data_IF_210325684555
#
_entry.id   IF_210325684555
#
_cell.length_a   1.000
_cell.length_b   1.000
_cell.length_c   1.000
_cell.angle_alpha   90.00
_cell.angle_beta   90.00
_cell.angle_gamma   90.00
#
_symmetry.space_group_name_H-M   'P 1'
#
loop_
_entity.id
_entity.type
_entity.pdbx_description
1 polymer ?
#
# COMPACT_ATOMS: atom_id res chain seq x y z
N UNK A 1 9.82 -31.60 -16.31
CA UNK A 1 9.75 -32.25 -14.23
C UNK A 1 10.51 -31.22 -13.37
N UNK A 2 11.94 -30.98 -13.44
CA UNK A 2 13.07 -29.94 -12.84
C UNK A 2 12.33 -28.50 -13.03
N UNK A 3 11.80 -28.12 -13.86
CA UNK A 3 11.46 -26.51 -13.93
C UNK A 3 10.09 -25.76 -13.29
N UNK A 4 8.97 -27.38 -12.65
CA UNK A 4 7.73 -27.02 -12.48
C UNK A 4 8.08 -27.12 -10.98
N UNK A 5 8.96 -28.34 -10.58
CA UNK A 5 9.43 -28.56 -9.16
C UNK A 5 10.09 -27.35 -8.48
N UNK A 6 10.90 -26.47 -9.62
CA UNK A 6 11.43 -24.78 -8.95
C UNK A 6 10.30 -23.95 -8.82
N UNK A 7 8.88 -24.14 -9.58
CA UNK A 7 8.21 -23.25 -9.10
C UNK A 7 7.56 -22.60 -7.51
N UNK A 8 6.72 -24.12 -7.34
CA UNK A 8 6.00 -24.60 -5.70
C UNK A 8 7.79 -24.01 -5.03
N UNK A 9 9.10 -23.98 -5.07
CA UNK A 9 9.98 -23.75 -4.86
C UNK A 9 10.21 -22.11 -4.48
N UNK A 10 10.26 -21.63 -6.14
CA UNK A 10 10.12 -20.01 -6.33
C UNK A 10 8.95 -19.40 -5.51
N UNK A 11 7.99 -19.66 -5.51
CA UNK A 11 6.71 -18.98 -4.86
C UNK A 11 6.88 -19.10 -3.24
N UNK A 12 7.42 -19.81 -2.88
CA UNK A 12 7.72 -19.99 -1.19
C UNK A 12 8.79 -19.22 -0.90
N UNK A 13 10.03 -19.26 -1.61
CA UNK A 13 11.35 -18.81 -1.68
C UNK A 13 11.60 -17.72 -2.27
N UNK A 14 10.53 -16.51 -2.69
CA UNK A 14 10.14 -15.55 -3.23
C UNK A 14 9.83 -14.70 -2.00
N UNK A 15 8.74 -15.21 -1.11
CA UNK A 15 8.01 -14.78 -0.15
C UNK A 15 8.94 -15.19 1.25
N UNK A 16 9.71 -15.95 1.02
CA UNK A 16 10.39 -16.51 2.01
C UNK A 16 12.25 -16.41 1.95
N UNK A 17 12.71 -16.90 1.12
CA UNK A 17 14.36 -16.99 1.28
C UNK A 17 15.17 -16.27 0.36
N UNK A 18 16.52 -15.60 1.02
CA UNK A 18 17.14 -14.52 1.01
C UNK A 18 18.03 -15.10 0.00
N UNK A 19 18.32 -14.28 -1.56
CA UNK A 19 19.62 -14.18 -2.06
C UNK A 19 19.95 -12.76 -1.76
N UNK A 20 21.06 -13.32 -1.16
CA UNK A 20 21.89 -12.00 -1.22
C UNK A 20 22.27 -11.40 -2.10
N UNK A 21 22.10 -10.33 -2.85
CA UNK A 21 22.88 -8.77 -3.04
C UNK A 21 23.61 -8.15 -2.00
N UNK A 22 25.06 -8.36 -1.64
CA UNK A 22 25.92 -7.52 -0.94
C UNK A 22 25.82 -5.48 -1.47
N UNK A 23 25.09 -5.30 -0.37
CA UNK A 23 25.79 -3.66 -0.66
C UNK A 23 26.37 -3.34 0.93
N UNK A 24 27.10 -2.56 0.94
CA UNK A 24 27.94 -1.97 1.61
C UNK A 24 27.30 -1.20 2.34
N UNK A 25 27.37 -1.32 3.99
CA UNK A 25 26.98 -1.23 5.13
C UNK A 25 27.23 0.40 5.20
N UNK A 26 26.34 1.20 5.51
CA UNK A 26 26.25 2.95 5.64
C UNK A 26 26.85 2.89 7.19
N UNK A 27 27.92 3.76 7.88
CA UNK A 27 28.45 3.87 8.78
C UNK A 27 27.25 4.41 9.76
N UNK A 28 27.71 3.94 11.06
CA UNK A 28 26.81 4.40 12.44
C UNK A 28 27.07 5.84 13.01
N UNK A 29 25.60 6.66 12.76
CA UNK A 29 26.11 8.15 13.32
C UNK A 29 25.21 7.58 14.30
N UNK A 30 25.46 8.27 15.79
CA UNK A 30 25.44 8.57 17.12
C UNK A 30 24.67 9.88 17.01
N UNK A 31 23.64 9.68 17.46
CA UNK A 31 22.12 10.66 17.71
C UNK A 31 22.62 11.08 19.39
N UNK A 32 23.25 12.58 19.35
CA UNK A 32 23.12 13.43 20.70
C UNK A 32 21.36 13.66 21.30
N UNK A 33 21.12 13.11 22.25
CA UNK A 33 19.30 13.88 22.64
C UNK A 33 19.99 15.62 23.49
N UNK A 34 19.66 16.40 23.56
CA UNK A 34 19.53 17.66 24.14
C UNK A 34 18.49 18.48 23.85
N UNK A 35 17.28 18.20 24.55
CA UNK A 35 16.09 19.35 24.34
C UNK A 35 16.47 20.56 24.61
N UNK A 36 16.29 21.89 23.59
CA UNK A 36 16.81 23.76 23.67
C UNK A 36 15.33 24.10 23.63
N UNK A 37 14.69 24.51 24.98
CA UNK A 37 13.99 25.64 24.83
C UNK A 37 13.50 26.30 23.43
N UNK A 38 12.62 26.34 22.60
CA UNK A 38 12.17 27.41 21.38
C UNK A 38 12.09 28.80 21.95
N UNK A 39 13.34 29.39 21.16
CA UNK A 39 12.83 30.75 21.11
C UNK A 39 12.33 30.93 19.71
N UNK A 40 11.69 32.57 18.94
CA UNK A 40 11.36 32.73 17.57
C UNK A 40 12.31 32.28 16.65
N UNK A 41 11.90 31.80 15.58
CA UNK A 41 12.88 31.64 14.34
C UNK A 41 12.28 32.18 13.07
N UNK A 42 12.50 33.53 13.21
CA UNK A 42 12.08 33.61 11.51
C UNK A 42 12.94 32.95 10.57
N UNK A 43 12.29 32.67 9.71
CA UNK A 43 13.06 32.73 8.61
C UNK A 43 14.46 33.55 8.26
N UNK A 44 15.48 32.94 8.16
CA UNK A 44 16.63 33.42 7.56
C UNK A 44 16.54 34.04 6.27
N UNK A 45 16.91 35.34 6.84
CA UNK A 45 16.70 36.18 5.76
C UNK A 45 17.33 35.54 4.12
N UNK A 46 16.38 35.34 2.90
CA UNK A 46 17.43 35.06 1.55
C UNK A 46 16.42 33.54 1.43
N UNK A 47 15.83 32.48 2.46
CA UNK A 47 15.36 31.90 1.87
C UNK A 47 13.86 31.89 0.91
N UNK A 48 13.94 31.59 -0.34
CA UNK A 48 12.73 31.85 -1.57
C UNK A 48 11.38 30.55 -1.05
N UNK A 49 10.41 31.31 -0.98
CA UNK A 49 8.86 30.35 -0.63
C UNK A 49 8.98 29.42 -2.03
N UNK A 50 8.65 28.06 -1.35
CA UNK A 50 8.59 26.89 -2.89
C UNK A 50 7.50 26.16 -2.71
N UNK A 51 6.86 25.49 -3.58
CA UNK A 51 6.08 24.94 -3.53
C UNK A 51 6.04 24.13 -4.79
N UNK A 52 5.53 22.68 -4.76
CA UNK A 52 6.06 21.76 -5.38
C UNK A 52 4.31 20.92 -5.98
N UNK A 53 4.63 20.14 -7.17
CA UNK A 53 3.28 19.24 -7.59
C UNK A 53 3.47 18.35 -8.44
N UNK A 54 3.22 16.68 -7.82
CA UNK A 54 3.46 15.59 -8.18
C UNK A 54 1.86 14.98 -8.08
N UNK A 55 2.29 13.95 -9.45
CA UNK A 55 0.88 13.15 -9.96
C UNK A 55 1.06 11.65 -9.24
N UNK A 56 0.64 11.34 -9.00
CA UNK A 56 0.98 9.39 -8.42
C UNK A 56 -0.19 8.54 -8.34
N UNK A 57 0.17 7.37 -8.19
CA UNK A 57 -1.09 6.15 -8.02
C UNK A 57 -0.76 5.73 -6.90
N UNK A 58 0.14 6.32 -6.03
CA UNK A 58 0.22 5.56 -4.48
C UNK A 58 -0.48 5.94 -4.02
N UNK A 59 -1.53 4.51 -2.86
CA UNK A 59 -2.59 4.76 -2.42
C UNK A 59 -1.70 4.56 -0.86
N UNK A 60 -1.04 4.86 -0.70
CA UNK A 60 -0.30 4.77 0.86
C UNK A 60 0.22 6.07 1.27
N UNK A 61 0.41 6.79 0.30
CA UNK A 61 1.30 7.64 0.30
C UNK A 61 1.04 8.88 2.41
N UNK A 62 0.13 8.82 1.91
CA UNK A 62 -0.87 10.01 3.07
C UNK A 62 -0.35 8.94 4.02
N UNK A 63 -0.48 7.86 4.49
CA UNK A 63 -0.83 6.71 5.56
C UNK A 63 0.98 6.98 5.87
N UNK A 64 2.01 7.18 5.07
CA UNK A 64 3.28 6.73 4.71
C UNK A 64 3.74 8.09 6.01
N UNK A 65 3.23 9.13 5.64
CA UNK A 65 3.75 10.36 6.17
C UNK A 65 3.07 10.60 7.77
N UNK A 66 2.45 9.41 7.99
CA UNK A 66 1.63 8.66 9.30
C UNK A 66 2.37 7.84 10.06
N UNK A 67 2.97 7.27 9.53
CA UNK A 67 3.31 5.76 10.03
C UNK A 67 4.87 5.73 9.54
N UNK A 68 5.89 6.60 9.18
CA UNK A 68 7.47 6.59 9.42
C UNK A 68 7.73 7.25 9.99
N UNK A 69 9.46 6.99 10.27
CA UNK A 69 9.63 8.03 11.13
C UNK A 69 10.15 9.36 10.36
N UNK A 70 9.83 10.37 11.31
CA UNK A 70 10.04 11.74 10.37
C UNK A 70 11.49 12.08 9.62
N UNK A 71 12.09 11.50 10.20
CA UNK A 71 13.66 11.54 9.09
C UNK A 71 13.49 11.37 7.92
N UNK A 72 12.50 9.94 7.66
CA UNK A 72 12.53 8.93 6.25
C UNK A 72 11.80 9.92 5.25
N UNK A 73 12.22 9.78 3.95
CA UNK A 73 11.55 10.10 2.52
C UNK A 73 10.35 8.81 2.66
N UNK A 74 9.12 9.30 2.51
CA UNK A 74 8.23 8.58 1.66
C UNK A 74 8.12 8.24 0.53
N UNK A 75 7.49 7.20 0.09
CA UNK A 75 7.73 6.63 -1.80
C UNK A 75 6.56 7.17 -2.40
N UNK A 76 6.69 7.75 -3.16
CA UNK A 76 5.77 8.30 -4.14
C UNK A 76 5.84 7.78 -5.49
N UNK A 77 5.60 6.87 -5.97
CA UNK A 77 5.30 6.51 -7.81
C UNK A 77 4.88 7.31 -7.88
N UNK A 78 5.65 8.57 -8.67
CA UNK A 78 5.10 9.34 -9.88
C UNK A 78 4.53 8.91 -11.12
N UNK A 79 3.64 9.28 -11.49
CA UNK A 79 2.88 9.14 -12.94
C UNK A 79 3.24 10.21 -13.92
N UNK A 80 2.97 9.98 -14.89
CA UNK A 80 2.87 11.26 -15.82
C UNK A 80 1.54 10.46 -17.24
N UNK A 81 1.30 9.28 -17.13
CA UNK A 81 -0.03 8.45 -18.15
C UNK A 81 -0.66 8.41 -17.15
N UNK A 82 -2.20 8.38 -17.94
CA UNK A 82 -3.20 7.99 -17.31
C UNK A 82 -4.38 7.60 -18.41
N UNK A 83 -4.99 6.33 -17.74
CA UNK A 83 -6.35 6.13 -18.89
C UNK A 83 -7.68 6.87 -18.85
N UNK A 84 -8.60 7.02 -19.43
CA UNK A 84 -9.38 7.49 -18.93
C UNK A 84 -10.29 6.58 -17.32
N UNK A 85 -11.06 7.22 -16.82
CA UNK A 85 -11.69 6.97 -15.54
C UNK A 85 -10.42 6.27 -14.62
N UNK A 86 -8.96 6.16 -15.09
CA UNK A 86 -8.08 5.58 -13.83
C UNK A 86 -8.34 7.03 -13.26
N UNK A 87 -8.00 6.28 -11.64
CA UNK A 87 -8.10 7.61 -10.46
C UNK A 87 -6.28 7.64 -10.04
N UNK A 88 -5.99 8.78 -9.98
CA UNK A 88 -4.66 9.15 -9.83
C UNK A 88 -4.91 10.81 -8.80
N UNK A 89 -3.83 10.67 -7.55
CA UNK A 89 -3.50 11.61 -6.80
C UNK A 89 -2.90 13.11 -7.38
N UNK A 90 -3.11 14.50 -7.08
CA UNK A 90 -2.54 15.21 -6.60
C UNK A 90 -1.86 16.04 -5.52
N UNK A 91 -0.57 15.81 -5.62
CA UNK A 91 -0.02 16.09 -3.88
C UNK A 91 0.74 17.40 -4.03
N UNK A 92 0.19 18.48 -3.29
CA UNK A 92 0.60 19.58 -3.52
C UNK A 92 1.81 19.67 -2.18
N UNK A 93 3.22 20.37 -2.43
CA UNK A 93 3.87 20.27 -1.03
C UNK A 93 4.73 21.73 -1.08
N UNK A 94 4.82 22.22 0.18
CA UNK A 94 5.36 23.40 0.48
C UNK A 94 6.38 23.50 1.02
N UNK A 95 7.41 24.37 1.11
CA UNK A 95 8.90 24.69 1.61
C UNK A 95 9.62 25.81 1.97
N UNK A 96 9.41 26.15 2.56
CA UNK A 96 10.09 27.65 3.20
C UNK A 96 9.79 28.79 3.87
N UNK A 97 8.36 28.12 3.84
CA UNK A 97 7.15 29.47 4.11
C UNK A 97 7.38 30.04 5.73
N UNK A 98 6.75 31.01 5.59
CA UNK A 98 6.92 32.16 7.28
C UNK A 98 6.44 31.59 8.56
N UNK A 99 6.92 31.68 9.35
CA UNK A 99 6.25 31.38 10.90
C UNK A 99 5.77 32.47 11.51
N UNK A 100 4.61 32.93 11.82
CA UNK A 100 4.42 34.20 12.92
C UNK A 100 3.42 33.45 14.15
N UNK A 101 3.87 33.46 15.70
CA UNK A 101 3.03 32.92 16.78
C UNK A 101 3.16 31.57 16.43
N UNK A 102 4.23 30.76 16.17
CA UNK A 102 3.90 29.50 15.88
C UNK A 102 2.67 28.90 14.63
N UNK A 103 2.17 29.77 14.15
CA UNK A 103 1.16 30.03 13.00
C UNK A 103 1.43 29.90 11.94
N UNK A 104 1.56 29.24 10.82
CA UNK A 104 1.11 29.53 9.25
C UNK A 104 0.27 29.86 8.13
N UNK A 105 0.35 30.50 7.28
CA UNK A 105 -0.86 30.65 6.45
C UNK A 105 -0.68 30.73 5.28
N UNK A 106 -0.38 29.27 4.57
CA UNK A 106 -0.58 28.85 3.14
C UNK A 106 -1.57 28.86 2.31
N UNK A 107 -2.03 28.99 1.63
CA UNK A 107 -3.21 29.08 0.37
C UNK A 107 -2.71 28.59 -0.70
N UNK A 108 -3.55 28.30 -1.94
CA UNK A 108 -3.19 27.93 -3.22
C UNK A 108 -3.83 27.66 -4.15
N UNK A 109 -3.86 28.19 -5.66
CA UNK A 109 -5.52 27.86 -6.52
C UNK A 109 -4.51 26.85 -7.44
N UNK A 110 -5.48 25.82 -7.71
CA UNK A 110 -5.19 24.56 -8.50
C UNK A 110 -6.28 25.34 -9.84
N UNK A 111 -5.02 24.97 -11.45
CA UNK A 111 -6.13 24.84 -12.42
C UNK A 111 -5.44 23.86 -13.32
N UNK A 112 -6.34 23.33 -13.80
CA UNK A 112 -6.24 22.33 -14.61
C UNK A 112 -6.25 22.72 -16.19
N UNK A 113 -5.57 22.77 -16.82
CA UNK A 113 -5.26 22.84 -18.63
C UNK A 113 -5.65 21.89 -18.88
N UNK A 114 -6.53 21.27 -20.21
CA UNK A 114 -6.74 20.11 -20.72
C UNK A 114 -5.35 20.62 -22.26
N UNK A 115 -5.82 19.74 -23.64
CA UNK A 115 -4.57 19.72 -24.65
C UNK A 115 -5.65 21.08 -25.30
N UNK A 116 -4.66 21.96 -25.82
CA UNK A 116 -4.90 23.00 -26.95
C UNK A 116 -5.25 24.25 -25.59
N UNK A 117 -5.24 24.29 -24.37
CA UNK A 117 -4.84 25.58 -23.62
C UNK A 117 -6.65 25.64 -23.04
N UNK A 118 -7.63 24.56 -23.38
CA UNK A 118 -8.54 24.62 -22.92
C UNK A 118 -8.86 24.76 -21.33
N UNK A 119 -9.69 25.67 -20.82
CA UNK A 119 -10.04 25.64 -19.20
C UNK A 119 -11.09 23.58 -19.25
N UNK A 120 -10.53 23.02 -18.19
CA UNK A 120 -10.67 21.65 -17.81
C UNK A 120 -11.29 22.14 -16.64
N UNK A 121 -10.58 22.63 -15.58
CA UNK A 121 -11.22 22.96 -14.01
C UNK A 121 -10.10 24.00 -13.09
N UNK A 122 -10.79 24.26 -12.40
CA UNK A 122 -10.00 25.22 -11.70
C UNK A 122 -10.92 25.24 -9.82
N UNK A 123 -9.84 25.55 -8.63
CA UNK A 123 -10.33 26.09 -7.87
C UNK A 123 -9.56 26.84 -7.22
N UNK A 124 -9.98 28.06 -6.41
CA UNK A 124 -8.80 29.38 -5.90
C UNK A 124 -8.90 28.93 -4.36
N UNK A 125 -8.01 29.66 -4.04
CA UNK A 125 -7.94 29.83 -2.24
C UNK A 125 -8.08 28.56 -1.54
N UNK A 126 -8.16 27.92 -1.62
CA UNK A 126 -7.87 26.52 -1.17
C UNK A 126 -6.54 26.06 -0.18
N UNK A 127 -6.76 25.86 1.08
CA UNK A 127 -6.27 25.57 2.25
C UNK A 127 -4.97 25.00 1.97
N UNK A 128 -4.19 25.93 2.38
CA UNK A 128 -2.68 25.04 1.83
C UNK A 128 -2.10 24.48 3.55
N UNK A 129 -1.45 25.60 4.17
CA UNK A 129 -1.33 24.79 6.11
C UNK A 129 -2.06 26.12 6.39
N UNK A 130 -2.60 25.44 7.34
CA UNK A 130 -3.11 26.63 8.12
C UNK A 130 -2.70 26.32 9.76
N UNK A 131 -2.83 27.73 10.57
CA UNK A 131 -2.85 27.95 12.04
C UNK A 131 -2.89 27.04 13.19
N UNK A 132 -3.49 25.98 13.16
CA UNK A 132 -3.94 25.21 14.17
C UNK A 132 -2.58 23.97 13.97
N UNK A 133 -1.74 23.92 13.48
CA UNK A 133 -0.33 22.90 13.98
C UNK A 133 0.52 23.43 14.21
N UNK A 134 1.63 23.20 15.25
CA UNK A 134 2.48 24.20 15.37
C UNK A 134 3.21 23.26 14.80
N UNK A 135 3.90 23.71 13.84
CA UNK A 135 4.87 23.59 12.82
C UNK A 135 6.71 24.38 13.45
N UNK A 136 7.72 23.23 14.13
CA UNK A 136 8.92 23.59 13.99
C UNK A 136 10.13 23.71 12.96
N UNK A 137 9.59 22.87 11.89
CA UNK A 137 10.52 23.84 10.90
C UNK A 137 10.01 23.53 9.67
N UNK A 138 9.79 24.70 9.52
CA UNK A 138 9.21 25.59 8.01
C UNK A 138 9.93 25.17 6.63
N UNK A 139 11.74 25.10 7.14
CA UNK A 139 12.21 24.44 5.62
C UNK A 139 12.31 23.06 5.58
N UNK A 140 11.25 22.05 5.96
CA UNK A 140 11.44 20.37 5.50
C UNK A 140 10.00 21.07 4.87
N UNK A 141 10.01 19.76 3.85
CA UNK A 141 9.04 19.45 2.78
C UNK A 141 7.73 19.46 3.40
N UNK A 142 6.53 20.37 3.67
CA UNK A 142 5.40 19.90 3.90
C UNK A 142 4.24 19.30 2.97
N UNK A 143 3.46 18.63 3.33
CA UNK A 143 2.56 18.05 2.47
C UNK A 143 1.09 18.97 3.20
N UNK A 144 0.20 19.35 1.26
CA UNK A 144 -0.84 20.14 1.81
C UNK A 144 -2.35 19.08 2.19
N UNK A 145 -2.59 19.47 3.05
CA UNK A 145 -3.88 18.91 3.52
C UNK A 145 -4.81 18.52 2.55
N UNK A 146 -4.92 19.30 1.59
CA UNK A 146 -5.96 18.79 0.36
C UNK A 146 -4.96 18.26 -0.74
N UNK A 147 -5.41 16.83 -0.60
CA UNK A 147 -5.20 15.57 -1.83
C UNK A 147 -6.51 15.65 -2.68
N UNK A 148 -6.06 15.83 -4.14
CA UNK A 148 -6.85 15.70 -4.94
C UNK A 148 -7.51 14.58 -5.68
N UNK A 149 -8.19 14.04 -5.81
CA UNK A 149 -8.58 13.26 -6.61
C UNK A 149 -9.40 12.89 -7.77
N UNK A 150 -8.26 12.93 -8.86
CA UNK A 150 -8.60 12.98 -9.97
C UNK A 150 -9.25 11.81 -10.93
N UNK A 151 -9.78 11.66 -11.94
CA UNK A 151 -10.34 10.51 -12.88
C UNK A 151 -10.81 12.02 -14.12
N UNK A 152 -9.96 11.22 -15.44
CA UNK A 152 -11.18 11.77 -16.41
C UNK A 152 -11.77 10.79 -17.34
N UNK A 153 -13.10 11.21 -18.02
CA UNK A 153 -13.84 10.84 -18.41
C UNK A 153 -13.80 10.16 -20.01
N UNK A 154 -14.11 9.39 -20.43
CA UNK A 154 -13.89 9.08 -21.43
C UNK A 154 -13.92 9.79 -22.65
N UNK A 155 -15.19 10.69 -22.76
CA UNK A 155 -15.64 12.01 -23.73
C UNK A 155 -14.40 12.86 -23.50
N UNK A 156 -13.45 13.20 -22.18
CA UNK A 156 -12.91 14.00 -22.42
C UNK A 156 -11.12 14.00 -23.40
N UNK A 157 -10.72 14.95 -23.74
CA UNK A 157 -9.82 14.93 -25.41
C UNK A 157 -8.64 14.40 -24.71
N UNK A 158 -7.86 13.18 -25.66
CA UNK A 158 -6.82 12.52 -25.11
C UNK A 158 -5.99 14.08 -25.49
N UNK A 159 -4.63 13.55 -24.76
CA UNK A 159 -3.03 14.82 -25.04
C UNK A 159 -2.80 14.89 -23.48
N UNK A 160 -1.90 15.98 -23.46
CA UNK A 160 -1.47 16.32 -22.18
C UNK A 160 -2.20 17.52 -21.34
N UNK A 161 -2.19 17.45 -20.41
CA UNK A 161 -3.26 18.44 -19.50
C UNK A 161 -1.71 18.93 -18.46
N UNK A 162 -1.92 20.07 -18.35
CA UNK A 162 -0.99 20.72 -17.45
C UNK A 162 -1.99 21.07 -16.02
N UNK A 163 -1.45 20.58 -15.13
CA UNK A 163 -1.88 20.99 -13.60
C UNK A 163 -1.13 22.24 -13.13
N UNK A 164 -1.71 23.54 -12.99
CA UNK A 164 -1.00 24.59 -12.41
C UNK A 164 -0.99 24.59 -11.23
N UNK A 165 -0.38 25.34 -10.15
CA UNK A 165 -0.73 25.45 -8.74
C UNK A 165 0.07 26.86 -8.46
N UNK A 166 -0.68 27.46 -7.84
CA UNK A 166 0.19 29.24 -7.64
C UNK A 166 -0.48 29.17 -5.95
N UNK A 167 0.62 28.80 -5.37
CA UNK A 167 0.86 29.35 -3.81
C UNK A 167 1.23 30.43 -3.59
N UNK A 168 0.57 31.66 -2.10
CA UNK A 168 0.87 32.28 -1.98
C UNK A 168 1.09 32.09 -0.09
N UNK A 169 2.24 32.23 0.68
CA UNK A 169 2.29 32.60 2.36
C UNK A 169 2.10 33.84 2.68
N UNK A 170 0.86 34.41 2.79
CA UNK A 170 0.40 35.47 3.66
C UNK A 170 1.09 35.68 4.42
N UNK A 171 1.97 35.45 5.34
CA UNK A 171 2.69 35.57 6.40
C UNK A 171 4.19 36.59 5.69
N UNK A 172 4.67 36.10 4.83
CA UNK A 172 5.40 36.70 4.03
C UNK A 172 5.36 37.26 3.05
N UNK A 173 3.90 37.19 2.27
CA UNK A 173 3.62 37.83 1.14
C UNK A 173 4.10 37.14 0.01
N UNK A 174 5.07 36.33 0.15
CA UNK A 174 5.70 35.50 -1.33
C UNK A 174 4.66 34.37 -2.11
N UNK A 175 4.77 34.80 -3.16
CA UNK A 175 4.12 33.98 -3.79
C UNK A 175 5.18 33.19 -4.94
N UNK A 176 4.66 31.59 -4.96
CA UNK A 176 5.24 30.99 -5.78
C UNK A 176 4.36 30.23 -7.10
N UNK A 177 4.53 29.93 -8.09
CA UNK A 177 3.88 29.24 -9.34
C UNK A 177 4.46 27.78 -9.85
N UNK A 178 3.85 26.81 -9.42
CA UNK A 178 5.03 25.54 -10.21
C UNK A 178 3.15 24.77 -11.23
N UNK A 179 3.78 23.74 -11.74
CA UNK A 179 3.01 23.39 -12.61
C UNK A 179 3.90 21.33 -12.67
N UNK A 180 2.77 20.28 -12.71
CA UNK A 180 3.39 18.83 -13.52
C UNK A 180 1.93 19.12 -14.74
N UNK A 181 2.45 17.88 -15.40
CA UNK A 181 2.10 17.18 -17.03
C UNK A 181 1.85 16.07 -16.53
N UNK A 182 -0.10 15.43 -17.14
CA UNK A 182 -0.36 14.07 -17.12
C UNK A 182 -0.78 14.34 -18.46
N UNK A 183 -0.69 12.92 -18.96
CA UNK A 183 -1.32 12.33 -20.57
C UNK A 183 -2.46 11.68 -20.35
N UNK A 184 -3.50 11.97 -20.78
CA UNK A 184 -4.87 11.60 -21.05
C UNK A 184 -4.85 10.55 -22.00
N UNK A 185 -4.31 8.97 -22.01
CA UNK A 185 -4.21 8.35 -23.04
C UNK A 185 -5.86 7.81 -23.48
N UNK A 186 -5.95 7.21 -24.24
CA UNK A 186 -7.63 6.28 -24.77
C UNK A 186 -8.10 5.71 -22.99
N UNK A 187 -9.15 4.86 -23.98
CA UNK A 187 -9.15 3.46 -22.85
C UNK A 187 -8.53 2.62 -22.94
N UNK A 188 -8.14 1.82 -22.25
CA UNK A 188 -7.35 0.71 -22.22
C UNK A 188 -7.84 -0.49 -23.12
N UNK A 189 -6.60 -0.72 -23.44
CA UNK A 189 -6.69 -2.06 -24.59
C UNK A 189 -8.26 -2.70 -23.63
N UNK A 190 -9.34 -3.02 -24.74
CA UNK A 190 -10.72 -3.99 -24.03
C UNK A 190 -9.97 -5.20 -24.73
N UNK A 191 -9.31 -5.72 -24.98
CA UNK A 191 -8.83 -7.06 -25.17
C UNK A 191 -7.10 -7.14 -25.04
N UNK A 192 -7.02 -8.15 -24.21
CA UNK A 192 -5.46 -8.61 -23.46
C UNK A 192 -5.28 -10.34 -23.87
N UNK A 193 -4.05 -10.13 -24.34
CA UNK A 193 -3.45 -11.63 -24.43
C UNK A 193 -3.38 -11.92 -23.08
N UNK A 194 -3.01 -13.58 -22.63
CA UNK A 194 -2.26 -13.97 -21.56
C UNK A 194 -0.73 -13.69 -22.09
N UNK A 195 0.21 -12.96 -21.52
CA UNK A 195 1.53 -12.80 -21.30
C UNK A 195 2.11 -14.04 -21.19
N UNK A 196 2.99 -14.98 -21.82
CA UNK A 196 3.80 -15.79 -20.93
C UNK A 196 4.93 -15.22 -20.01
N UNK A 197 4.67 -14.79 -18.96
CA UNK A 197 5.43 -14.43 -18.19
C UNK A 197 6.59 -15.86 -17.38
N UNK A 198 7.69 -16.10 -16.94
CA UNK A 198 7.88 -16.64 -15.90
C UNK A 198 7.57 -16.44 -14.93
N UNK A 199 7.30 -17.58 -13.76
CA UNK A 199 7.14 -16.79 -12.67
C UNK A 199 8.28 -16.67 -11.72
N UNK A 200 9.33 -16.57 -12.20
CA UNK A 200 9.91 -15.38 -11.37
C UNK A 200 9.69 -13.86 -12.06
N UNK A 201 9.35 -13.53 -12.98
CA UNK A 201 8.58 -12.18 -13.73
C UNK A 201 7.15 -11.91 -13.21
N UNK A 202 6.35 -12.77 -12.71
CA UNK A 202 5.07 -12.44 -12.27
C UNK A 202 5.44 -12.38 -10.55
N UNK A 203 6.22 -12.84 -10.24
CA UNK A 203 7.15 -12.86 -8.32
C UNK A 203 7.38 -10.94 -8.29
N UNK A 204 8.10 -10.85 -9.69
CA UNK A 204 9.05 -9.74 -9.16
C UNK A 204 8.10 -8.80 -9.90
N UNK A 205 7.00 -8.80 -10.37
CA UNK A 205 5.70 -7.65 -10.95
C UNK A 205 5.56 -7.43 -9.26
N UNK A 206 4.56 -8.73 -9.03
CA UNK A 206 3.75 -8.20 -7.68
C UNK A 206 4.72 -7.46 -6.87
N UNK A 207 6.02 -8.44 -5.93
CA UNK A 207 6.44 -8.08 -5.04
C UNK A 207 6.68 -6.28 -4.93
N UNK A 208 6.96 -5.50 -6.11
CA UNK A 208 7.80 -4.31 -6.05
C UNK A 208 6.60 -3.50 -6.78
N UNK A 209 5.40 -4.09 -7.05
CA UNK A 209 4.17 -3.36 -7.23
C UNK A 209 3.88 -2.10 -6.77
N UNK A 210 3.36 -1.54 -5.73
CA UNK A 210 3.35 -0.92 -4.84
C UNK A 210 4.99 0.59 -5.24
N UNK A 211 5.96 0.34 -5.36
CA UNK A 211 7.04 0.93 -5.96
C UNK A 211 6.92 1.56 -7.12
N UNK A 212 6.38 0.83 -8.26
CA UNK A 212 5.97 1.14 -9.53
C UNK A 212 4.71 0.86 -10.04
N UNK A 213 4.06 1.28 -9.70
CA UNK A 213 2.49 0.87 -10.37
C UNK A 213 2.55 0.55 -11.69
N UNK A 214 2.58 -0.30 -12.26
CA UNK A 214 2.02 -0.90 -13.79
C UNK A 214 0.53 -1.35 -13.86
N UNK A 215 -0.87 -0.67 -13.83
CA UNK A 215 -1.79 -0.75 -13.90
C UNK A 215 -2.49 -1.49 -15.48
N UNK A 216 -1.35 -1.03 -16.15
CA UNK A 216 -1.56 -1.43 -17.72
C UNK A 216 -1.28 -2.98 -18.17
N UNK A 217 -0.19 -3.72 -17.03
CA UNK A 217 0.01 -5.49 -16.88
C UNK A 217 -0.83 -5.75 -16.78
N UNK A 218 -1.79 -5.43 -15.65
CA UNK A 218 -2.54 -6.53 -14.58
C UNK A 218 -3.24 -7.68 -15.36
N UNK A 219 -4.28 -6.92 -16.37
CA UNK A 219 -5.06 -8.01 -17.31
C UNK A 219 -4.01 -9.09 -17.58
N UNK A 220 -2.96 -8.72 -18.69
CA UNK A 220 -2.23 -10.01 -18.93
C UNK A 220 -1.46 -10.57 -18.32
N UNK A 221 -1.15 -9.89 -16.95
CA UNK A 221 -0.84 -10.70 -16.09
C UNK A 221 -1.37 -11.61 -15.53
N UNK A 222 -2.27 -11.00 -14.77
CA UNK A 222 -3.48 -12.39 -14.20
C UNK A 222 -3.80 -13.48 -15.43
N UNK A 223 -3.73 -13.18 -16.21
CA UNK A 223 -4.68 -14.06 -17.32
C UNK A 223 -3.35 -15.12 -17.31
N UNK A 224 -1.92 -14.66 -18.00
CA UNK A 224 -1.27 -15.67 -17.59
C UNK A 224 -0.87 -16.64 -16.19
N UNK A 225 -1.43 -15.97 -15.21
CA UNK A 225 -1.15 -16.53 -14.04
C UNK A 225 -2.70 -16.89 -13.86
N UNK A 226 -3.73 -17.06 -14.32
CA UNK A 226 -4.62 -18.13 -14.25
C UNK A 226 -4.45 -19.16 -14.94
N UNK A 227 -3.79 -19.10 -15.87
CA UNK A 227 -3.53 -20.73 -16.71
C UNK A 227 -2.37 -21.38 -15.80
N UNK A 228 -1.35 -20.49 -15.31
CA UNK A 228 -0.15 -21.17 -14.11
C UNK A 228 -0.72 -22.23 -13.14
N UNK A 229 -2.26 -21.22 -12.67
CA UNK A 229 -2.69 -21.89 -11.42
C UNK A 229 -3.40 -23.30 -11.73
N UNK A 230 -4.34 -23.32 -13.44
CA UNK A 230 -4.52 -24.02 -13.66
C UNK A 230 -4.08 -25.59 -13.63
N UNK A 231 -3.05 -24.94 -14.80
CA UNK A 231 -1.78 -26.30 -15.09
C UNK A 231 -1.24 -26.76 -13.47
N UNK A 232 -1.37 -25.70 -12.72
CA UNK A 232 -0.54 -26.16 -11.13
C UNK A 232 -1.52 -27.02 -10.61
N UNK A 233 -2.89 -26.70 -10.70
CA UNK A 233 -4.06 -27.24 -9.85
C UNK A 233 -4.10 -28.80 -10.35
N UNK A 234 -4.02 -29.07 -12.04
CA UNK A 234 -3.64 -30.37 -12.61
C UNK A 234 -2.63 -31.33 -12.23
N UNK A 235 -1.54 -30.68 -11.61
CA UNK A 235 -0.75 -31.65 -11.39
C UNK A 235 -0.84 -31.79 -10.12
N UNK A 236 -1.17 -30.46 -9.21
CA UNK A 236 -0.82 -30.44 -7.69
C UNK A 236 -2.45 -30.11 -7.12
N UNK A 237 -2.95 -31.06 -6.68
CA UNK A 237 -4.75 -30.97 -6.55
C UNK A 237 -4.51 -29.67 -5.15
N UNK A 238 -3.83 -30.06 -4.83
CA UNK A 238 -3.73 -29.21 -3.13
C UNK A 238 -3.33 -27.75 -3.10
N UNK A 239 -2.56 -27.37 -4.27
CA UNK A 239 -1.94 -26.12 -4.89
C UNK A 239 -3.02 -24.82 -4.49
N UNK A 240 -2.84 -24.26 -3.37
CA UNK A 240 -3.25 -23.11 -3.12
C UNK A 240 -2.78 -21.62 -3.49
N UNK A 241 -3.38 -21.22 -4.27
CA UNK A 241 -3.17 -20.16 -4.69
C UNK A 241 -3.70 -18.96 -4.26
N UNK A 242 -4.31 -18.52 -3.37
CA UNK A 242 -5.25 -17.70 -2.69
C UNK A 242 -4.47 -16.16 -2.10
N UNK A 243 -3.21 -16.94 -1.67
CA UNK A 243 -2.25 -15.48 -1.43
C UNK A 243 -2.17 -14.58 -2.75
N UNK A 244 -1.63 -15.28 -4.20
CA UNK A 244 -1.22 -14.75 -5.11
C UNK A 244 -2.75 -14.11 -5.71
N UNK A 245 -4.32 -14.41 -5.25
CA UNK A 245 -5.04 -14.25 -5.56
C UNK A 245 -5.53 -12.55 -4.77
N UNK A 246 -5.33 -12.45 -3.60
CA UNK A 246 -5.51 -11.39 -2.77
C UNK A 246 -4.61 -9.92 -3.23
N UNK A 247 -3.36 -10.53 -3.77
CA UNK A 247 -2.49 -9.63 -4.83
C UNK A 247 -3.59 -8.61 -5.65
N UNK A 248 -3.80 -9.47 -6.57
CA UNK A 248 -4.80 -8.84 -8.28
C UNK A 248 -5.83 -8.11 -7.24
N UNK A 249 -6.94 -9.09 -6.28
CA UNK A 249 -8.00 -8.57 -5.66
C UNK A 249 -7.86 -7.02 -5.56
N UNK A 250 -6.33 -6.73 -5.01
CA UNK A 250 -5.80 -5.48 -4.33
C UNK A 250 -5.75 -4.64 -5.26
N UNK A 251 -5.08 -5.11 -5.86
CA UNK A 251 -4.75 -4.13 -6.95
C UNK A 251 -5.81 -3.78 -8.17
N UNK A 252 -6.48 -4.62 -9.02
CA UNK A 252 -8.02 -4.53 -9.48
C UNK A 252 -8.51 -3.56 -8.68
N UNK A 253 -9.09 -3.59 -7.44
CA UNK A 253 -9.88 -3.16 -6.13
C UNK A 253 -9.49 -1.13 -6.44
N UNK A 254 -7.96 -1.17 -6.89
CA UNK A 254 -7.50 0.38 -6.80
C UNK A 254 -7.73 0.28 -8.35
N UNK A 255 -7.45 -0.53 -9.12
CA UNK A 255 -7.76 -0.15 -11.23
C UNK A 255 -9.20 -0.56 -11.53
N UNK A 256 -9.90 -0.37 -10.62
CA UNK A 256 -11.49 -0.72 -11.15
C UNK A 256 -12.04 -0.65 -12.61
N UNK A 257 -11.06 0.64 -12.87
CA UNK A 257 -11.09 0.88 -15.08
C UNK A 257 -10.66 -0.62 -15.73
N UNK A 258 -9.78 -1.14 -15.23
CA UNK A 258 -9.14 -2.33 -16.46
C UNK A 258 -10.75 -3.66 -15.73
N UNK A 259 -11.46 -3.69 -14.94
CA UNK A 259 -12.57 -4.75 -15.45
C UNK A 259 -13.17 -5.10 -16.42
N UNK A 260 -13.42 -4.16 -17.38
CA UNK A 260 -14.64 -3.95 -18.20
C UNK A 260 -13.14 -4.84 -19.46
N UNK A 261 -11.96 -4.61 -19.27
CA UNK A 261 -11.21 -5.30 -20.55
C UNK A 261 -10.86 -6.52 -19.82
N UNK A 262 -10.66 -6.72 -18.01
CA UNK A 262 -10.86 -8.10 -17.63
C UNK A 262 -11.64 -9.18 -18.19
N UNK A 263 -13.40 -8.76 -17.92
CA UNK A 263 -14.20 -9.67 -18.28
C UNK A 263 -13.59 -10.03 -20.01
N UNK A 264 -13.85 -9.07 -20.97
CA UNK A 264 -13.77 -9.40 -22.37
C UNK A 264 -12.82 -10.23 -22.82
N UNK A 265 -11.28 -10.44 -21.73
CA UNK A 265 -10.43 -10.95 -21.95
C UNK A 265 -10.68 -12.41 -21.58
N UNK A 266 -11.79 -12.56 -20.42
CA UNK A 266 -11.57 -13.87 -19.61
C UNK A 266 -12.70 -14.60 -20.15
N UNK A 267 -13.92 -14.01 -21.13
CA UNK A 267 -15.17 -14.67 -21.11
C UNK A 267 -15.35 -15.74 -21.98
N UNK A 268 -13.94 -16.12 -23.01
CA UNK A 268 -13.94 -16.51 -24.17
C UNK A 268 -12.66 -17.68 -23.35
N UNK A 269 -12.38 -17.67 -22.13
CA UNK A 269 -11.67 -18.49 -21.71
C UNK A 269 -12.04 -19.64 -21.09
N UNK A 270 -11.89 -20.95 -21.19
CA UNK A 270 -12.22 -22.21 -20.18
C UNK A 270 -12.29 -21.89 -19.35
N UNK A 271 -13.68 -22.39 -18.67
CA UNK A 271 -14.10 -22.13 -17.30
C UNK A 271 -13.04 -22.44 -16.32
N UNK A 272 -12.16 -23.24 -16.03
CA UNK A 272 -10.70 -23.70 -15.05
C UNK A 272 -10.42 -22.18 -14.86
N UNK A 273 -10.09 -21.48 -15.89
CA UNK A 273 -9.59 -20.67 -15.85
C UNK A 273 -10.35 -19.06 -15.43
N UNK A 274 -11.48 -18.65 -16.03
CA UNK A 274 -12.40 -17.93 -15.61
C UNK A 274 -13.07 -17.85 -14.94
N UNK A 275 -13.49 -18.93 -13.85
CA UNK A 275 -13.74 -19.06 -12.22
C UNK A 275 -12.62 -17.76 -11.88
N UNK A 276 -11.74 -17.55 -12.24
CA UNK A 276 -10.76 -17.17 -11.00
C UNK A 276 -10.46 -15.51 -11.09
N UNK A 277 -11.42 -15.01 -12.58
CA UNK A 277 -12.00 -13.71 -13.10
C UNK A 277 -13.31 -13.16 -12.25
N UNK A 278 -13.73 -13.96 -11.73
CA UNK A 278 -15.52 -14.23 -11.37
C UNK A 278 -15.05 -14.07 -10.44
N UNK A 279 -14.42 -15.01 -9.07
CA UNK A 279 -14.03 -15.01 -7.87
C UNK A 279 -13.03 -14.06 -7.06
N UNK A 280 -12.26 -13.37 -7.82
CA UNK A 280 -11.62 -11.74 -8.18
C UNK A 280 -13.24 -11.06 -8.05
N UNK A 281 -13.54 -10.70 -8.68
CA UNK A 281 -14.90 -9.46 -9.17
C UNK A 281 -15.79 -9.73 -8.12
N UNK A 282 -15.81 -11.32 -7.38
CA UNK A 282 -17.28 -11.50 -6.48
C UNK A 282 -16.92 -10.13 -5.39
N UNK A 283 -16.17 -10.33 -5.10
CA UNK A 283 -15.65 -9.82 -3.38
C UNK A 283 -15.28 -8.23 -3.89
N UNK A 284 -15.00 -7.76 -4.85
CA UNK A 284 -15.08 -6.59 -5.33
C UNK A 284 -16.17 -5.50 -4.96
N UNK A 285 -15.98 -4.24 -4.27
CA UNK A 285 -16.90 -3.58 -3.77
C UNK A 285 -17.51 -2.55 -5.25
N UNK A 286 -18.10 -2.64 -6.25
CA UNK A 286 -18.56 -2.20 -7.23
C UNK A 286 -20.32 -3.00 -8.01
N UNK A 287 -20.84 -1.84 -8.29
CA UNK A 287 -22.29 -2.11 -8.62
C UNK A 287 -22.34 -2.48 -9.75
N UNK A 288 -21.56 -2.52 -10.80
CA UNK A 288 -21.65 -3.19 -12.26
C UNK A 288 -21.24 -4.42 -12.20
N UNK A 289 -20.64 -5.17 -11.13
CA UNK A 289 -20.41 -6.36 -10.97
C UNK A 289 -21.64 -7.43 -11.38
N UNK A 290 -22.48 -7.19 -11.24
CA UNK A 290 -23.46 -8.52 -11.79
C UNK A 290 -23.73 -8.47 -13.45
N UNK A 291 -23.49 -6.92 -14.07
CA UNK A 291 -23.29 -6.96 -15.31
C UNK A 291 -21.98 -7.53 -15.97
N UNK A 292 -21.01 -7.48 -15.48
CA UNK A 292 -19.47 -7.97 -15.63
C UNK A 292 -19.78 -9.35 -15.87
N UNK A 293 -20.28 -9.78 -14.83
CA UNK A 293 -20.28 -11.65 -14.45
C UNK A 293 -21.02 -11.97 -15.11
N UNK A 294 -22.41 -11.67 -15.73
CA UNK A 294 -23.28 -11.89 -16.84
C UNK A 294 -22.56 -12.08 -18.09
N UNK A 295 -21.52 -11.32 -18.57
CA UNK A 295 -20.88 -11.25 -19.90
C UNK A 295 -19.98 -11.98 -19.89
N UNK A 296 -19.53 -12.75 -18.66
CA UNK A 296 -18.77 -14.05 -18.90
C UNK A 296 -19.52 -15.02 -19.13
N UNK A 297 -20.85 -15.26 -19.13
CA UNK A 297 -21.44 -16.50 -19.40
C UNK A 297 -22.35 -16.94 -18.21
N UNK A 298 -23.30 -18.04 -18.58
CA UNK A 298 -24.48 -18.64 -17.34
C UNK A 298 -23.68 -19.43 -16.34
N UNK A 299 -22.10 -19.88 -16.80
CA UNK A 299 -21.45 -20.50 -15.79
C UNK A 299 -20.67 -19.80 -14.85
N UNK A 300 -20.05 -18.58 -15.40
CA UNK A 300 -19.38 -17.57 -14.30
C UNK A 300 -21.03 -16.85 -13.07
N UNK A 301 -22.08 -16.94 -13.45
CA UNK A 301 -22.84 -16.42 -13.46
C UNK A 301 -23.21 -16.89 -11.98
N UNK A 302 -23.59 -18.93 -12.38
CA UNK A 302 -23.55 -19.73 -11.56
C UNK A 302 -22.41 -20.00 -10.24
N UNK A 303 -21.39 -19.75 -10.73
CA UNK A 303 -20.07 -19.47 -10.24
C UNK A 303 -20.29 -18.58 -8.97
N UNK A 304 -20.36 -17.23 -9.52
CA UNK A 304 -21.02 -16.23 -8.58
C UNK A 304 -21.62 -16.33 -7.25
N UNK A 305 -23.17 -16.92 -7.76
CA UNK A 305 -23.62 -17.50 -7.00
C UNK A 305 -23.51 -18.44 -5.55
N UNK A 306 -22.42 -19.07 -5.55
CA UNK A 306 -22.14 -20.19 -5.29
C UNK A 306 -20.98 -19.79 -4.18
N UNK A 307 -20.82 -18.21 -4.69
CA UNK A 307 -19.69 -17.38 -3.25
C UNK A 307 -20.51 -16.61 -2.42
N UNK A 308 -21.72 -16.32 -2.54
CA UNK A 308 -22.78 -15.72 -2.06
C UNK A 308 -22.55 -15.65 -0.42
N UNK A 309 -22.45 -17.19 -0.22
CA UNK A 309 -22.14 -17.68 1.15
C UNK A 309 -20.96 -17.40 1.84
N UNK A 310 -19.80 -17.16 0.74
CA UNK A 310 -18.91 -17.71 1.56
C UNK A 310 -18.33 -15.99 2.63
N UNK A 311 -17.33 -16.32 3.79
CA UNK A 311 -16.86 -14.88 3.52
C UNK A 311 -15.52 -14.68 3.16
N UNK A 312 -15.62 -13.17 2.79
CA UNK A 312 -14.58 -12.94 2.27
C UNK A 312 -12.81 -13.26 2.70
N UNK A 313 -11.77 -14.10 1.78
CA UNK A 313 -10.57 -14.47 2.48
C UNK A 313 -9.74 -13.45 2.43
N UNK A 314 -10.01 -12.40 2.00
CA UNK A 314 -8.79 -11.36 1.78
C UNK A 314 -9.35 -10.86 3.06
N UNK A 315 -9.87 -10.55 3.88
CA UNK A 315 -10.40 -9.87 5.11
C UNK A 315 -9.85 -10.60 6.20
N UNK A 316 -8.47 -10.20 6.80
CA UNK A 316 -7.83 -10.98 7.72
C UNK A 316 -7.68 -9.86 8.65
N UNK A 317 -8.42 -10.83 9.80
CA UNK A 317 -8.50 -9.56 11.33
C UNK A 317 -7.14 -9.65 11.95
N UNK A 318 -7.03 -11.25 12.18
CA UNK A 318 -5.60 -11.52 12.67
C UNK A 318 -5.21 -12.90 11.79
N UNK A 319 -3.84 -12.83 11.25
CA UNK A 319 -3.35 -14.08 10.77
C UNK A 319 -3.29 -15.42 11.80
N UNK A 320 -3.84 -16.36 11.54
CA UNK A 320 -3.75 -18.06 12.16
C UNK A 320 -3.10 -18.90 11.63
N UNK A 321 -2.72 -18.65 10.30
CA UNK A 321 -1.95 -19.76 9.30
C UNK A 321 -1.36 -18.85 8.41
N UNK A 322 -0.25 -19.89 7.71
CA UNK A 322 0.26 -19.21 6.66
C UNK A 322 0.28 -18.55 5.63
N UNK A 323 -0.99 -19.36 5.36
CA UNK A 323 -1.79 -18.59 4.12
C UNK A 323 -2.42 -17.11 4.44
N UNK A 324 -2.67 -17.44 5.42
CA UNK A 324 -3.42 -15.70 5.86
C UNK A 324 -1.93 -14.72 6.02
N UNK A 325 -0.81 -15.20 6.52
CA UNK A 325 0.17 -14.27 6.53
C UNK A 325 0.82 -13.64 5.06
N UNK A 326 0.53 -14.72 4.03
CA UNK A 326 1.23 -14.66 3.00
C UNK A 326 -0.24 -13.44 2.17
N UNK A 327 -1.74 -13.85 2.32
CA UNK A 327 -2.31 -12.87 1.86
C UNK A 327 -2.14 -11.37 2.52
N UNK A 328 -1.97 -11.33 3.95
CA UNK A 328 -1.36 -9.89 4.02
C UNK A 328 0.07 -9.22 3.41
N UNK A 329 1.12 -10.02 3.19
CA UNK A 329 1.96 -9.89 2.40
C UNK A 329 1.41 -9.05 0.94
N UNK A 330 1.04 -9.89 0.54
CA UNK A 330 0.37 -9.76 -1.15
C UNK A 330 -0.75 -8.60 -1.17
N UNK A 331 -1.21 -8.10 0.05
CA UNK A 331 -2.10 -6.60 -0.08
C UNK A 331 -1.26 -6.04 0.16
N UNK A 332 0.18 -5.76 1.07
CA UNK A 332 1.24 -4.61 1.56
C UNK A 332 1.72 -4.74 -0.46
N UNK A 333 1.89 -5.89 -1.11
CA UNK A 333 2.74 -5.28 -2.34
C UNK A 333 2.17 -4.98 -2.97
N UNK A 334 0.74 -5.20 -3.15
CA UNK A 334 0.35 -4.34 -3.99
C UNK A 334 -0.08 -2.97 -3.77
N UNK A 335 0.01 -2.55 -2.50
CA UNK A 335 -0.67 -1.34 -2.07
C UNK A 335 0.20 0.01 -1.19
N UNK A 336 1.50 -0.96 -0.84
CA UNK A 336 2.43 -0.07 0.21
C UNK A 336 1.54 0.36 1.45
N UNK A 337 0.28 0.02 1.62
CA UNK A 337 -0.33 0.57 3.21
C UNK A 337 0.08 -0.27 3.86
N UNK A 338 -0.07 0.63 5.43
CA UNK A 338 0.62 0.18 6.54
C UNK A 338 -0.61 -1.27 7.50
N UNK A 339 -1.56 -1.17 6.82
CA UNK A 339 -2.90 -1.73 7.79
C UNK A 339 -2.46 -3.53 7.43
N UNK A 340 -1.99 -3.99 6.46
CA UNK A 340 -1.59 -5.53 6.23
C UNK A 340 -0.16 -6.01 7.21
N UNK A 341 0.43 -4.70 7.23
CA UNK A 341 2.05 -4.73 7.59
C UNK A 341 1.44 -5.13 9.26
N UNK A 342 1.12 -4.15 10.07
CA UNK A 342 0.47 -4.00 11.15
C UNK A 342 -0.17 -5.41 11.65
N UNK A 343 -1.20 -5.93 11.36
CA UNK A 343 -1.67 -7.33 11.52
C UNK A 343 -0.51 -8.24 11.06
N UNK A 344 0.63 -8.39 10.08
CA UNK A 344 1.27 -9.07 10.80
C UNK A 344 2.47 -9.03 11.84
N UNK A 345 2.24 -7.77 12.21
CA UNK A 345 3.46 -7.42 13.33
C UNK A 345 2.38 -8.10 14.31
N UNK A 346 0.82 -7.74 14.64
CA UNK A 346 0.16 -8.29 15.26
C UNK A 346 0.32 -10.06 15.59
N UNK A 347 0.38 -10.86 14.83
CA UNK A 347 0.16 -12.31 14.42
C UNK A 347 1.44 -12.57 15.39
N UNK A 348 2.45 -11.55 15.43
CA UNK A 348 4.07 -12.06 16.04
C UNK A 348 3.38 -12.52 18.16
N UNK A 349 2.66 -11.63 18.24
CA UNK A 349 1.80 -11.39 19.87
C UNK A 349 1.69 -13.34 20.07
N UNK A 350 1.12 -14.39 18.86
CA UNK A 350 0.56 -15.65 19.38
C UNK A 350 2.09 -16.69 19.97
N UNK A 351 3.06 -15.80 19.81
CA UNK A 351 4.45 -16.85 19.84
C UNK A 351 4.24 -16.44 22.12
N UNK A 352 3.56 -15.20 22.33
CA UNK A 352 3.28 -15.27 24.01
C UNK A 352 2.71 -16.37 24.74
N UNK A 353 1.42 -17.26 24.01
CA UNK A 353 0.99 -17.95 24.38
C UNK A 353 0.98 -19.50 23.77
N UNK A 354 1.30 -19.12 23.00
CA UNK A 354 2.11 -20.18 21.80
C UNK A 354 3.01 -21.07 22.61
N UNK A 355 2.99 -22.59 21.89
CA UNK A 355 3.44 -23.80 22.91
C UNK A 355 5.30 -23.59 22.47
N UNK A 356 5.98 -23.86 22.87
CA UNK A 356 7.44 -23.50 22.37
C UNK A 356 7.78 -24.56 21.97
N UNK A 357 8.63 -25.03 20.88
CA UNK A 357 9.74 -26.63 20.43
C UNK A 357 9.99 -26.77 22.03
N UNK A 358 10.94 -26.12 22.92
CA UNK A 358 11.41 -27.01 24.06
C UNK A 358 10.51 -27.20 25.24
N UNK A 359 9.24 -26.35 25.29
CA UNK A 359 8.14 -27.35 26.10
C UNK A 359 7.49 -28.25 25.72
N UNK A 360 7.26 -27.96 24.34
CA UNK A 360 6.70 -29.23 23.63
C UNK A 360 7.32 -30.88 24.05
N UNK A 361 8.89 -30.98 23.63
CA UNK A 361 10.13 -31.50 24.20
C UNK A 361 9.69 -32.28 25.93
N UNK A 362 8.73 -31.38 26.64
CA UNK A 362 8.48 -31.57 28.01
C UNK A 362 7.44 -32.59 28.53
N UNK A 363 6.59 -32.42 27.08
CA UNK A 363 5.35 -32.49 27.50
C UNK A 363 5.27 -34.06 27.75
N UNK A 364 4.82 -34.87 28.52
CA UNK A 364 4.27 -36.15 28.61
C UNK A 364 2.87 -36.14 27.81
N UNK A 365 2.72 -36.41 26.87
CA UNK A 365 1.26 -36.47 26.04
C UNK A 365 0.87 -35.75 25.26
N UNK A 366 -0.44 -35.70 24.74
CA UNK A 366 -1.26 -34.17 23.94
C UNK A 366 -2.19 -33.76 24.63
N UNK A 367 -2.11 -32.56 25.46
CA UNK A 367 -3.22 -32.39 25.79
C UNK A 367 -4.42 -31.74 25.14
N UNK A 368 -5.86 -31.50 25.35
CA UNK A 368 -6.71 -31.14 24.49
C UNK A 368 -6.08 -29.32 24.07
N UNK A 369 -6.05 -28.92 22.75
CA UNK A 369 -5.71 -27.43 22.70
C UNK A 369 -4.43 -27.19 22.55
N UNK A 370 -2.95 -28.35 22.58
CA UNK A 370 -2.02 -28.61 22.57
C UNK A 370 -1.60 -28.54 20.83
N UNK A 371 -2.25 -28.53 19.95
CA UNK A 371 -2.32 -28.16 18.77
C UNK A 371 -2.57 -26.74 17.89
N UNK A 372 -3.17 -26.19 18.96
CA UNK A 372 -3.52 -24.87 18.55
C UNK A 372 -2.24 -23.99 19.24
N UNK A 373 -1.83 -24.32 20.20
CA UNK A 373 -0.71 -23.49 20.99
C UNK A 373 0.54 -23.69 19.87
N UNK A 374 1.01 -24.96 19.56
CA UNK A 374 1.95 -25.04 19.00
C UNK A 374 1.72 -24.30 17.36
N UNK A 375 0.56 -24.41 16.70
CA UNK A 375 0.31 -23.61 15.76
C UNK A 375 0.23 -21.91 15.53
N UNK A 376 -0.15 -21.52 16.89
CA UNK A 376 0.34 -20.35 17.42
C UNK A 376 1.65 -19.64 17.57
N UNK A 377 2.35 -20.44 17.84
CA UNK A 377 3.97 -20.18 17.80
C UNK A 377 4.65 -20.48 16.58
N UNK A 378 4.36 -21.30 15.86
CA UNK A 378 4.84 -21.42 14.39
C UNK A 378 4.27 -20.05 13.71
N UNK A 379 2.78 -19.41 13.13
CA UNK A 379 2.30 -18.44 13.05
C UNK A 379 3.11 -17.52 13.19
N UNK A 380 3.31 -17.05 14.83
CA UNK A 380 4.04 -15.94 15.44
C UNK A 380 5.59 -15.75 15.08
N UNK A 381 6.10 -17.31 15.19
CA UNK A 381 7.34 -17.07 14.46
C UNK A 381 8.06 -17.13 12.64
N UNK A 382 6.76 -16.97 11.80
CA UNK A 382 6.71 -17.08 10.82
C UNK A 382 6.42 -15.84 10.57
N UNK A 383 5.94 -15.13 11.37
CA UNK A 383 5.52 -13.73 10.98
C UNK A 383 6.90 -12.58 11.10
N UNK A 384 7.55 -12.75 12.52
CA UNK A 384 8.62 -12.76 13.15
C UNK A 384 9.78 -12.77 12.15
N UNK A 385 10.14 -14.15 11.63
CA UNK A 385 10.66 -14.63 10.55
C UNK A 385 11.08 -13.62 9.12
N UNK A 386 9.84 -13.27 8.50
CA UNK A 386 9.00 -13.01 6.79
C UNK A 386 9.35 -11.65 6.84
N UNK A 387 9.03 -10.62 8.25
CA UNK A 387 9.36 -9.48 8.48
C UNK A 387 10.92 -9.12 8.02
N UNK A 388 11.82 -10.33 9.27
CA UNK A 388 13.42 -10.49 9.14
C UNK A 388 13.78 -10.01 7.38
N UNK A 389 13.03 -11.09 6.84
CA UNK A 389 13.47 -11.37 5.32
C UNK A 389 12.87 -9.96 4.23
N UNK A 390 11.91 -9.46 4.44
CA UNK A 390 11.51 -8.55 3.78
C UNK A 390 11.91 -6.94 3.96
N UNK A 391 11.68 -6.75 5.29
CA UNK A 391 12.53 -5.58 5.59
C UNK A 391 14.02 -5.37 5.19
N UNK A 392 15.02 -5.95 4.64
CA UNK A 392 15.85 -5.86 4.10
C UNK A 392 15.91 -5.80 2.36
N UNK A 393 14.40 -6.03 2.12
CA UNK A 393 14.03 -5.85 0.42
C UNK A 393 13.74 -4.37 0.42
N UNK A 394 12.83 -4.35 1.76
CA UNK A 394 11.56 -2.93 1.48
C UNK A 394 11.89 -2.11 2.55
N UNK A 395 12.43 -1.13 1.89
CA UNK A 395 12.60 0.40 2.46
C UNK A 395 11.29 0.91 3.68
N UNK A 396 10.25 0.55 2.71
CA UNK A 396 9.07 1.41 3.42
C UNK A 396 8.83 0.27 4.69
N UNK A 397 8.67 -0.92 4.31
CA UNK A 397 8.56 -1.77 5.32
C UNK A 397 9.28 -1.39 6.65
N UNK A 398 10.55 -1.83 6.46
CA UNK A 398 11.45 -1.04 7.56
C UNK A 398 10.72 -0.04 8.27
N UNK A 399 10.57 0.75 7.23
CA UNK A 399 10.03 1.97 7.99
C UNK A 399 9.09 2.16 9.14
N UNK A 400 8.04 0.96 8.28
CA UNK A 400 6.97 1.08 9.21
C UNK A 400 7.27 0.03 11.25
N UNK A 401 8.28 -0.94 10.45
CA UNK A 401 8.28 -1.42 11.38
C UNK A 401 9.84 -0.73 12.49
N UNK A 402 10.50 0.45 11.98
CA UNK A 402 10.69 1.00 13.25
C UNK A 402 10.04 2.36 13.55
N UNK A 403 9.02 2.82 12.99
CA UNK A 403 8.05 3.90 13.55
C UNK A 403 7.47 3.13 14.35
N UNK A 404 6.90 1.40 14.10
CA UNK A 404 6.08 0.99 15.32
C UNK A 404 7.39 0.71 16.63
N UNK A 405 8.33 0.55 16.28
CA UNK A 405 8.77 0.00 17.30
C UNK A 405 9.53 1.33 18.87
N UNK A 406 9.45 2.47 17.64
CA UNK A 406 9.33 3.98 18.49
C UNK A 406 8.31 4.17 19.60
N UNK A 407 7.27 3.79 18.79
CA UNK A 407 5.80 4.13 19.02
C UNK A 407 5.54 3.73 20.86
N UNK A 408 5.70 4.32 21.90
CA UNK A 408 5.51 4.04 23.46
C UNK A 408 4.75 3.36 23.51
N UNK A 409 3.58 3.38 23.11
CA UNK A 409 2.71 2.32 23.34
C UNK A 409 2.60 1.01 22.69
N UNK A 410 3.83 0.68 22.13
CA UNK A 410 4.38 -0.55 21.51
C UNK A 410 4.53 -1.91 22.24
N UNK A 411 3.82 -2.41 22.99
CA UNK A 411 3.69 -3.55 23.69
C UNK A 411 5.04 -4.00 24.08
N UNK A 412 5.87 -4.15 25.21
CA UNK A 412 7.24 -4.49 25.10
C UNK A 412 7.42 -6.18 24.82
N UNK A 413 6.40 -7.00 24.40
CA UNK A 413 6.94 -8.53 23.60
C UNK A 413 7.25 -7.93 22.41
N UNK A 414 6.45 -7.06 21.70
CA UNK A 414 6.73 -6.49 20.16
C UNK A 414 7.70 -5.95 20.09
N UNK A 415 7.87 -4.92 21.53
CA UNK A 415 9.13 -4.13 21.13
C UNK A 415 10.10 -5.36 20.59
N UNK A 416 10.55 -5.79 21.67
CA UNK A 416 11.24 -7.09 22.19
C UNK A 416 12.15 -8.28 20.70
N UNK A 417 10.30 -8.63 19.55
CA UNK A 417 10.47 -8.76 18.56
C UNK A 417 11.03 -8.40 17.50
N UNK A 418 10.45 -7.00 17.65
CA UNK A 418 10.90 -6.10 16.63
C UNK A 418 12.44 -5.58 16.55
N UNK A 419 13.32 -6.01 17.92
CA UNK A 419 14.29 -5.46 17.85
C UNK A 419 15.24 -6.04 16.96
N UNK A 420 14.83 -7.95 17.52
CA UNK A 420 15.34 -8.84 16.85
C UNK A 420 15.46 -8.71 15.29
N UNK A 421 14.44 -8.65 14.79
CA UNK A 421 13.76 -8.45 13.15
C UNK A 421 14.90 -6.61 12.62
N UNK A 422 14.47 -5.98 13.90
CA UNK A 422 15.81 -4.60 12.89
C UNK A 422 17.37 -4.54 13.18
N UNK A 423 17.48 -5.75 14.19
CA UNK A 423 18.75 -5.81 14.67
C UNK A 423 18.93 -4.89 15.53
N UNK A 424 18.54 -4.35 16.60
CA UNK A 424 18.26 -3.42 17.37
C UNK A 424 18.52 -3.99 18.59
N UNK A 425 19.39 -3.18 19.67
CA UNK A 425 19.53 -3.78 21.32
C UNK A 425 18.94 -3.62 22.04
N UNK A 426 17.50 -4.54 21.88
CA UNK A 426 15.88 -3.69 23.32
C UNK A 426 16.61 -5.23 24.48
N UNK A 427 16.17 -5.00 25.45
CA UNK A 427 15.97 -5.75 26.52
C UNK A 427 14.84 -5.81 27.07
N UNK A 428 14.30 -7.19 26.70
CA UNK A 428 12.67 -7.25 27.91
C UNK A 428 13.17 -6.48 29.31
N UNK A 429 11.80 -6.20 29.67
CA UNK A 429 11.62 -5.81 31.01
C UNK A 429 11.61 -6.96 31.72
N UNK A 430 11.85 -6.46 33.10
CA UNK A 430 11.84 -8.02 33.88
C UNK A 430 10.63 -8.16 34.50
N UNK A 431 9.50 -7.19 34.26
CA UNK A 431 8.32 -7.54 34.96
C UNK A 431 7.26 -7.81 33.92
N UNK A 432 6.88 -8.72 32.72
CA UNK A 432 6.36 -8.78 31.71
C UNK A 432 5.38 -10.01 32.55
N UNK A 433 4.17 -10.04 32.73
CA UNK A 433 3.52 -10.49 32.70
C UNK A 433 2.94 -11.47 31.75
N UNK A 434 2.72 -12.74 31.51
CA UNK A 434 2.47 -13.33 29.94
C UNK A 434 1.01 -13.57 30.74
N UNK A 435 -0.23 -13.12 29.78
CA UNK A 435 -1.51 -13.60 29.71
C UNK A 435 -2.62 -11.82 29.89
N UNK A 436 -1.70 -10.49 30.11
CA UNK A 436 -2.82 -9.57 30.10
C UNK A 436 -3.13 -9.28 28.68
N UNK A 437 -4.60 -9.47 28.45
CA UNK A 437 -4.97 -9.51 26.97
C UNK A 437 -4.40 -7.70 26.62
N UNK A 438 -3.18 -7.71 25.39
CA UNK A 438 -2.63 -6.68 24.94
C UNK A 438 -3.21 -6.94 23.44
N UNK A 439 -4.22 -5.72 23.41
CA UNK A 439 -4.70 -5.36 22.10
C UNK A 439 -3.30 -4.71 21.69
N UNK A 440 -2.80 -4.83 20.46
CA UNK A 440 -2.26 -3.96 19.46
C UNK A 440 -3.19 -2.23 19.65
N UNK A 441 -2.57 -1.85 20.42
CA UNK A 441 -3.22 -0.27 20.94
C UNK A 441 -2.09 0.89 20.41
N UNK A 442 -1.30 0.44 18.92
CA UNK A 442 -0.54 1.79 18.89
C UNK A 442 -1.60 2.26 18.58
N UNK A 443 -1.46 3.61 18.91
CA UNK A 443 -2.04 4.93 19.35
C UNK A 443 -1.67 5.46 17.94
N UNK A 444 -2.41 5.11 17.07
CA UNK A 444 -2.54 5.48 15.10
C UNK A 444 -2.77 6.78 15.37
N UNK A 445 -1.94 7.63 15.22
CA UNK A 445 -2.47 8.93 14.75
C UNK A 445 -3.17 8.66 13.48
N UNK A 446 -4.77 8.90 13.42
CA UNK A 446 -5.27 8.99 12.45
C UNK A 446 -5.33 10.40 12.40
N UNK A 447 -4.30 10.54 11.27
CA UNK A 447 -4.03 12.02 11.37
C UNK A 447 -5.13 11.79 9.95
N UNK A 448 -6.46 12.63 10.30
CA UNK A 448 -7.65 12.62 9.40
C UNK A 448 -6.43 13.75 8.23
N UNK A 449 -5.97 13.03 7.94
CA UNK A 449 -5.38 14.09 6.57
C UNK A 449 -6.42 13.98 4.94
N UNK A 450 -7.47 13.32 5.00
CA UNK A 450 -8.39 12.94 4.05
C UNK A 450 -10.05 13.92 4.02
N UNK A 451 -9.69 15.25 3.69
CA UNK A 451 -9.73 16.14 3.16
C UNK A 451 -9.89 15.60 1.76
N UNK A 452 -10.54 14.00 1.26
CA UNK A 452 -10.40 13.98 -0.14
C UNK A 452 -11.41 14.59 -0.77
N UNK A 453 -10.38 15.63 -1.99
CA UNK A 453 -12.02 16.60 -2.51
C UNK A 453 -12.12 15.44 -3.88
N UNK A 454 -13.24 14.69 -4.34
CA UNK A 454 -13.26 14.69 -5.55
C UNK A 454 -13.28 15.24 -6.12
N UNK A 455 -12.50 15.50 -7.66
CA UNK A 455 -13.00 16.71 -8.49
C UNK A 455 -13.73 15.67 -9.78
N UNK A 456 -14.68 15.84 -9.65
CA UNK A 456 -15.64 16.26 -10.51
C UNK A 456 -16.27 16.87 -11.40
N UNK A 457 -16.29 17.03 -12.72
CA UNK A 457 -16.63 18.04 -13.78
C UNK A 457 -17.99 18.66 -13.39
N UNK A 458 -18.91 17.44 -12.72
CA UNK A 458 -20.40 17.47 -12.48
C UNK A 458 -20.37 18.67 -11.28
N UNK A 459 -19.55 18.73 -10.33
CA UNK A 459 -19.73 19.47 -9.19
C UNK A 459 -19.69 20.80 -9.24
N UNK A 460 -18.84 21.17 -10.00
CA UNK A 460 -19.26 23.01 -10.49
C UNK A 460 -19.82 23.13 -11.04
N UNK A 461 -21.26 22.30 -11.53
CA UNK A 461 -21.90 23.07 -12.36
C UNK A 461 -23.50 23.54 -11.22
N UNK A 462 -23.17 24.07 -10.59
CA UNK A 462 -24.02 24.92 -9.40
C UNK A 462 -23.69 25.89 -8.83
#
# INVERSE_FOLDING_TARGET
MKNKFRLLLLFTLMLSTGTVFAQTSPKKTTVPTAARKPSAKAIPKGQEFKCFVQTSLSYSFSEQLAYIPPTETPVLPIVSKVYATQLFDVYVFFQNFAIKDNKTNVTFDVKVTGPRGRHFFGRKNLEGLVISQKINAPNHVHLSPNIFRISFNTSDPKGTYRINIKATDHISGQETKTFTRITLLGGPPMFYKAVNFTPREIGEFMCYYYLNPKPERLVPVFLGFCKICTDLRDEYPDFNHMALMAFFYRAFSMNKFLLPALTNSAKDLPFSEKQHAVFLMHWMDTPYRPRLIAAMGPDAMQYDRTLDSCHNPFIIKQARSSVQLDILWSLFFASGEFEPVFKILATMQLMETGLKPEELKRLKGVAPGTRSRIRDWIVGHSAEWSLKVNCRRHKLLRYYCEAVFADPETPPFIKYRLSKVLGIKYKMPSKHFPGSKPSLNVNIRKADFRKTLSLNRDQDKK
#
